data_IF_279683390580
#
_entry.id   IF_279683390580
#
_cell.length_a   1.000
_cell.length_b   1.000
_cell.length_c   1.000
_cell.angle_alpha   90.00
_cell.angle_beta   90.00
_cell.angle_gamma   90.00
#
_symmetry.space_group_name_H-M   'P 1'
#
loop_
_entity.id
_entity.type
_entity.pdbx_description
1 polymer ?
#
# COMPACT_ATOMS: atom_id res chain seq x y z
N UNK A 1 -4.55 10.36 -1.46
CA UNK A 1 -2.77 9.51 -1.09
C UNK A 1 -2.41 9.74 -2.61
N UNK A 2 -1.35 10.36 -2.92
CA UNK A 2 -0.68 10.62 -4.57
C UNK A 2 0.27 9.52 -4.47
N UNK A 3 0.02 8.06 -5.14
CA UNK A 3 0.89 6.77 -5.83
C UNK A 3 1.27 7.39 -7.11
N UNK A 4 2.61 6.56 -6.78
CA UNK A 4 3.42 6.84 -7.74
C UNK A 4 4.26 5.25 -8.12
N UNK A 5 3.78 4.42 -9.13
CA UNK A 5 4.57 3.07 -9.75
C UNK A 5 6.08 3.07 -10.29
N UNK A 6 6.67 4.16 -10.42
CA UNK A 6 7.67 4.33 -10.39
C UNK A 6 8.18 5.78 -10.91
N UNK A 7 9.62 6.64 -10.24
CA UNK A 7 9.66 7.73 -10.55
C UNK A 7 11.32 7.52 -10.25
N UNK A 8 12.06 7.60 -11.39
CA UNK A 8 13.82 7.61 -11.52
C UNK A 8 14.50 9.26 -11.36
N UNK A 9 15.17 9.57 -10.18
CA UNK A 9 14.91 9.11 -9.08
C UNK A 9 15.53 10.08 -8.06
N UNK A 10 15.43 9.61 -6.94
CA UNK A 10 15.76 11.00 -6.03
C UNK A 10 14.68 12.14 -5.77
N UNK A 11 13.56 11.26 -5.96
CA UNK A 11 11.92 11.77 -6.13
C UNK A 11 11.62 12.97 -5.26
N UNK A 12 11.45 14.11 -5.68
CA UNK A 12 10.70 15.18 -4.48
C UNK A 12 9.37 15.30 -5.12
N UNK A 13 8.29 15.64 -4.07
CA UNK A 13 7.01 15.84 -4.28
C UNK A 13 6.81 16.83 -4.06
N UNK A 14 5.83 18.22 -4.32
CA UNK A 14 5.42 19.31 -3.85
C UNK A 14 3.75 19.10 -4.41
N UNK A 15 3.26 19.73 -3.61
CA UNK A 15 1.48 19.83 -3.77
C UNK A 15 1.31 21.36 -3.37
N UNK A 16 0.83 22.15 -3.87
CA UNK A 16 0.57 23.57 -4.04
C UNK A 16 1.85 24.35 -3.42
N UNK A 17 3.22 24.14 -3.59
CA UNK A 17 4.31 24.38 -3.46
C UNK A 17 4.60 24.19 -2.19
N UNK A 18 4.09 23.63 -1.24
CA UNK A 18 4.31 22.52 -0.11
C UNK A 18 5.31 21.56 -0.45
N UNK A 19 6.34 21.10 0.21
CA UNK A 19 7.13 19.50 0.06
C UNK A 19 6.27 18.79 0.78
N UNK A 20 5.69 17.23 0.35
CA UNK A 20 4.79 16.40 0.86
C UNK A 20 5.71 15.18 1.05
N UNK A 21 6.88 15.01 0.37
CA UNK A 21 7.50 13.96 0.58
C UNK A 21 9.23 13.66 -0.57
N UNK A 22 9.23 12.88 -0.05
CA UNK A 22 10.89 12.30 -0.85
C UNK A 22 11.48 11.15 -0.82
N UNK A 23 11.17 10.47 -2.05
CA UNK A 23 11.54 9.27 -2.08
C UNK A 23 13.06 8.88 -3.55
N UNK A 24 13.87 8.07 -2.51
CA UNK A 24 15.14 8.30 -3.34
C UNK A 24 15.58 6.93 -4.04
N UNK A 25 14.60 5.63 -4.23
CA UNK A 25 15.33 4.87 -4.58
C UNK A 25 14.33 4.81 -6.24
N UNK A 26 15.05 4.49 -6.97
CA UNK A 26 14.02 4.83 -8.65
C UNK A 26 13.17 3.50 -9.23
N UNK A 27 13.44 2.53 -8.32
CA UNK A 27 12.63 1.19 -8.94
C UNK A 27 11.08 0.53 -8.09
N UNK A 28 11.04 1.03 -6.74
CA UNK A 28 9.72 0.90 -6.51
C UNK A 28 8.81 1.83 -6.12
N UNK A 29 7.57 1.46 -5.82
CA UNK A 29 6.14 2.25 -5.75
C UNK A 29 6.50 2.87 -4.89
N UNK A 30 5.99 4.39 -4.15
CA UNK A 30 6.00 4.92 -3.32
C UNK A 30 4.82 5.83 -3.47
N UNK A 31 4.04 6.12 -2.33
CA UNK A 31 3.11 7.17 -2.07
C UNK A 31 3.33 8.17 -1.06
N UNK A 32 2.26 9.42 -1.09
CA UNK A 32 2.58 10.12 0.06
C UNK A 32 1.32 11.00 0.50
N UNK A 33 0.79 10.81 1.69
CA UNK A 33 -0.51 11.26 2.13
C UNK A 33 -0.61 13.10 1.85
N UNK A 34 -1.37 13.27 1.24
CA UNK A 34 -1.53 14.91 0.24
C UNK A 34 -2.19 15.60 0.83
N UNK A 35 -3.38 15.28 1.97
CA UNK A 35 -4.59 15.42 2.57
C UNK A 35 -4.77 17.13 2.89
N UNK A 36 -3.45 17.41 3.72
CA UNK A 36 -3.16 18.60 4.35
C UNK A 36 -2.91 19.61 2.77
N UNK A 37 -2.28 19.18 2.38
CA UNK A 37 -1.81 20.09 1.06
C UNK A 37 -2.74 20.20 0.06
N UNK A 38 -3.66 19.98 -0.18
CA UNK A 38 -5.18 20.30 -0.57
C UNK A 38 -6.24 21.47 -0.23
N UNK A 39 -6.36 21.85 -1.40
CA UNK A 39 -7.28 23.03 -1.38
C UNK A 39 -8.39 22.60 -2.13
N UNK A 40 -9.81 23.65 -2.31
CA UNK A 40 -10.59 23.31 -2.50
C UNK A 40 -10.31 23.96 -4.35
N UNK A 41 -11.14 23.18 -4.97
CA UNK A 41 -10.59 23.94 -6.96
C UNK A 41 -9.61 22.85 -7.40
N UNK A 42 -8.49 23.81 -8.13
CA UNK A 42 -7.22 23.26 -9.01
C UNK A 42 -6.29 23.34 -8.23
N UNK A 43 -5.50 22.41 -7.96
CA UNK A 43 -4.44 21.90 -7.08
C UNK A 43 -3.09 21.71 -8.57
N UNK A 44 -2.06 22.07 -7.88
CA UNK A 44 -1.12 22.04 -8.51
C UNK A 44 0.45 20.84 -7.97
N UNK A 45 0.41 19.86 -8.96
CA UNK A 45 1.42 18.49 -8.06
C UNK A 45 3.26 18.98 -8.73
N UNK A 46 3.90 19.28 -8.31
CA UNK A 46 5.23 19.22 -8.62
C UNK A 46 5.45 18.12 -8.74
N UNK A 47 6.71 17.26 -9.36
CA UNK A 47 7.16 16.37 -8.87
C UNK A 47 8.97 16.49 -9.95
N UNK A 48 9.68 16.43 -9.04
CA UNK A 48 11.37 16.67 -9.03
C UNK A 48 11.93 15.42 -9.03
N UNK A 49 12.43 14.50 -10.15
CA UNK A 49 13.54 13.89 -10.61
C UNK A 49 15.09 14.46 -10.60
N UNK A 50 15.79 14.15 -9.21
CA UNK A 50 17.00 14.07 -9.05
C UNK A 50 18.03 12.98 -9.56
N UNK A 51 18.46 13.31 -11.33
CA UNK A 51 19.07 12.34 -11.43
C UNK A 51 20.85 12.54 -11.00
N UNK A 52 21.38 11.55 -10.20
CA UNK A 52 22.79 11.31 -9.85
C UNK A 52 23.72 10.48 -10.72
N UNK A 53 24.52 11.23 -11.31
CA UNK A 53 25.73 10.19 -12.12
C UNK A 53 26.88 10.44 -10.85
N UNK A 54 28.24 9.49 -11.18
CA UNK A 54 27.52 7.94 -11.52
C UNK A 54 26.65 7.42 -10.79
N UNK A 55 25.41 6.60 -11.48
CA UNK A 55 24.84 5.69 -10.64
C UNK A 55 24.65 4.17 -10.86
N UNK A 56 24.88 3.83 -12.28
CA UNK A 56 24.85 2.58 -12.52
C UNK A 56 25.47 2.55 -13.85
N UNK A 57 26.03 1.20 -13.98
CA UNK A 57 26.73 0.82 -15.67
C UNK A 57 25.75 0.77 -16.95
N UNK A 58 24.47 1.52 -16.28
CA UNK A 58 23.13 1.48 -17.56
C UNK A 58 22.85 2.68 -17.82
N UNK A 59 22.34 2.87 -19.33
CA UNK A 59 21.38 4.00 -19.39
C UNK A 59 20.09 4.37 -18.35
N UNK A 60 20.13 5.53 -17.60
CA UNK A 60 19.19 6.09 -16.80
C UNK A 60 19.12 7.38 -17.51
N UNK A 61 17.67 7.56 -17.28
CA UNK A 61 16.70 8.68 -17.14
C UNK A 61 15.86 9.03 -16.16
N UNK A 62 15.95 10.47 -15.75
CA UNK A 62 15.34 11.40 -14.95
C UNK A 62 13.98 11.33 -15.43
N UNK A 63 13.20 11.23 -14.67
CA UNK A 63 10.93 11.24 -14.77
C UNK A 63 10.34 10.04 -13.91
N UNK A 64 9.26 10.54 -14.40
CA UNK A 64 8.52 9.14 -14.09
C UNK A 64 7.91 8.64 -15.37
N UNK A 65 8.57 7.39 -14.77
CA UNK A 65 8.15 6.28 -16.14
C UNK A 65 7.13 5.30 -16.07
N UNK A 66 6.26 4.92 -14.65
CA UNK A 66 4.93 4.57 -14.60
C UNK A 66 3.89 5.26 -14.36
N UNK A 67 2.97 5.05 -13.80
CA UNK A 67 1.81 5.28 -13.75
C UNK A 67 1.45 6.06 -12.32
N UNK A 68 0.88 7.62 -11.94
CA UNK A 68 0.91 8.19 -10.75
C UNK A 68 -0.97 8.01 -10.72
N UNK A 69 -1.05 7.85 -9.62
CA UNK A 69 -2.88 7.61 -9.44
C UNK A 69 -3.07 8.65 -7.77
N UNK A 70 -4.15 8.95 -8.00
CA UNK A 70 -4.59 9.43 -6.95
C UNK A 70 -5.39 8.52 -6.07
N UNK A 71 -5.60 8.41 -4.93
CA UNK A 71 -6.14 6.93 -4.19
C UNK A 71 -7.00 8.25 -3.35
N UNK A 72 -8.51 7.95 -3.16
CA UNK A 72 -9.06 8.39 -1.86
C UNK A 72 -9.37 7.11 -1.17
N UNK A 73 -9.86 7.17 0.42
CA UNK A 73 -9.52 6.51 1.46
C UNK A 73 -10.83 7.35 2.68
N UNK A 74 -11.47 6.40 3.06
CA UNK A 74 -11.65 6.87 4.08
C UNK A 74 -11.18 6.56 5.79
N UNK A 75 -11.16 7.15 6.64
CA UNK A 75 -10.55 7.16 7.91
C UNK A 75 -9.33 5.65 8.23
N UNK A 76 -10.58 4.44 8.34
CA UNK A 76 -10.36 3.15 8.12
C UNK A 76 -10.13 2.33 6.69
N UNK A 77 -8.47 2.41 6.10
CA UNK A 77 -8.70 1.46 5.15
C UNK A 77 -7.45 0.37 4.88
N UNK A 78 -7.77 -0.38 3.68
CA UNK A 78 -6.32 -1.26 3.53
C UNK A 78 -5.43 -0.37 3.52
N UNK A 79 -4.16 -0.42 3.48
CA UNK A 79 -2.49 0.20 3.08
C UNK A 79 -2.31 -0.15 2.04
N UNK A 80 -2.13 1.25 1.32
CA UNK A 80 -1.19 0.47 -0.12
C UNK A 80 0.12 -0.39 0.39
N UNK A 81 0.15 -1.81 -1.08
CA UNK A 81 0.94 -3.23 -0.69
C UNK A 81 0.41 -3.48 0.46
N UNK A 82 -0.69 -3.46 0.90
CA UNK A 82 -0.73 -4.11 2.02
C UNK A 82 -1.44 -5.59 1.93
N UNK A 83 -1.61 -6.34 0.97
CA UNK A 83 -2.25 -7.23 0.71
C UNK A 83 -1.19 -8.28 1.05
N UNK A 84 -0.73 -9.35 1.48
CA UNK A 84 0.26 -10.21 1.14
C UNK A 84 -0.51 -12.27 1.09
N UNK A 85 -0.09 -12.28 -0.08
CA UNK A 85 -0.68 -13.74 -0.24
C UNK A 85 0.31 -14.75 0.01
N UNK A 86 0.44 -15.85 0.46
CA UNK A 86 1.25 -17.31 0.19
C UNK A 86 0.58 -18.17 0.33
N UNK A 87 0.65 -19.44 -0.87
CA UNK A 87 0.18 -20.32 -1.37
C UNK A 87 1.08 -21.19 -0.86
N UNK A 88 0.88 -22.53 -0.21
CA UNK A 88 1.35 -23.76 -0.05
C UNK A 88 1.27 -24.89 -0.67
N UNK A 89 1.98 -25.87 -1.67
CA UNK A 89 1.49 -27.41 -1.63
C UNK A 89 1.37 -28.02 0.12
N UNK A 90 0.67 -28.88 0.32
CA UNK A 90 1.09 -29.81 1.37
C UNK A 90 1.41 -31.15 1.13
N UNK A 91 2.16 -32.01 1.45
CA UNK A 91 2.67 -33.69 1.18
C UNK A 91 1.10 -34.28 0.78
N UNK A 92 -0.12 -34.11 0.73
CA UNK A 92 -1.24 -34.68 0.76
C UNK A 92 -2.54 -34.13 -0.33
N UNK A 93 -1.57 -32.83 -1.41
CA UNK A 93 -1.93 -32.68 -2.47
C UNK A 93 -2.88 -31.56 -2.23
N UNK A 94 -3.28 -30.78 -0.66
CA UNK A 94 -4.05 -30.47 0.02
C UNK A 94 -2.75 -28.66 -0.10
N UNK A 95 -3.95 -27.74 -0.28
CA UNK A 95 -3.22 -26.28 -0.59
C UNK A 95 -3.53 -25.81 0.79
N UNK A 96 -2.68 -24.86 0.97
CA UNK A 96 -2.33 -23.75 2.16
C UNK A 96 -2.62 -22.12 1.43
N UNK A 97 -3.30 -21.58 1.74
CA UNK A 97 -3.00 -20.03 1.54
C UNK A 97 -3.04 -19.25 2.46
N UNK A 98 -2.15 -18.91 2.92
CA UNK A 98 -2.27 -17.68 3.96
C UNK A 98 -2.54 -16.35 3.11
N UNK A 99 -3.02 -15.17 3.94
CA UNK A 99 -3.36 -14.28 4.04
C UNK A 99 -3.05 -13.57 4.85
N UNK A 100 -2.45 -12.25 4.74
CA UNK A 100 -1.99 -11.22 5.70
C UNK A 100 -2.74 -9.61 4.56
N UNK A 101 -3.61 -8.99 5.67
CA UNK A 101 -3.75 -7.65 5.23
C UNK A 101 -3.54 -6.57 6.31
N UNK A 102 -3.09 -5.45 5.95
CA UNK A 102 -2.49 -4.61 6.72
C UNK A 102 -4.03 -3.54 6.78
N UNK A 103 -4.08 -2.74 7.69
CA UNK A 103 -5.52 -1.74 7.71
C UNK A 103 -4.84 -0.56 8.16
N UNK A 104 -5.01 0.83 7.78
CA UNK A 104 -4.74 1.45 8.54
C UNK A 104 -5.72 2.23 8.68
N UNK A 105 -5.45 3.35 9.78
CA UNK A 105 -6.71 4.15 10.72
C UNK A 105 -5.70 5.29 11.21
N UNK A 106 -6.72 6.46 10.48
CA UNK A 106 -6.21 8.05 11.18
C UNK A 106 -6.45 8.18 12.63
N UNK A 107 -7.50 7.73 12.98
CA UNK A 107 -8.38 7.95 14.62
C UNK A 107 -7.93 6.94 15.46
N UNK A 108 -7.27 5.61 14.73
CA UNK A 108 -6.77 4.64 15.68
C UNK A 108 -8.34 4.04 15.95
N UNK A 109 -9.40 4.18 15.08
CA UNK A 109 -10.54 3.11 15.33
C UNK A 109 -10.97 2.17 14.72
N UNK A 110 -11.20 0.77 15.30
CA UNK A 110 -11.14 -0.04 14.53
C UNK A 110 -12.55 -0.78 14.80
N UNK A 111 -12.68 -0.59 15.78
CA UNK A 111 -13.70 -1.54 17.01
C UNK A 111 -15.27 -1.49 15.65
N UNK A 112 -15.83 -2.08 15.79
CA UNK A 112 -17.08 -2.85 15.28
C UNK A 112 -16.77 -2.78 13.48
N UNK A 113 -15.53 -2.76 13.22
CA UNK A 113 -15.24 -3.25 11.71
C UNK A 113 -15.22 -4.43 11.51
N UNK A 114 -15.21 -5.27 10.46
CA UNK A 114 -15.06 -6.93 9.99
C UNK A 114 -13.95 -6.65 8.85
N UNK A 115 -13.59 -6.81 8.46
CA UNK A 115 -12.52 -7.45 7.68
C UNK A 115 -12.75 -8.82 6.83
N UNK A 116 -13.39 -8.91 5.40
CA UNK A 116 -13.83 -10.16 4.92
C UNK A 116 -12.94 -10.41 3.39
N UNK A 117 -12.56 -11.44 4.04
CA UNK A 117 -11.62 -11.73 2.32
C UNK A 117 -12.45 -12.77 1.43
N UNK A 118 -12.31 -12.93 0.48
CA UNK A 118 -12.87 -13.77 -0.53
C UNK A 118 -11.53 -14.39 -1.40
N UNK A 119 -11.67 -16.06 -1.16
CA UNK A 119 -10.63 -16.64 -2.26
C UNK A 119 -11.47 -16.79 -3.28
N UNK A 120 -11.02 -17.02 -4.42
CA UNK A 120 -11.85 -16.99 -5.66
C UNK A 120 -10.79 -18.06 -6.67
N UNK A 121 -11.24 -18.80 -7.74
CA UNK A 121 -10.71 -19.19 -8.71
C UNK A 121 -10.16 -18.61 -9.78
N UNK A 122 -9.53 -18.57 -10.91
CA UNK A 122 -9.34 -17.89 -11.93
C UNK A 122 -10.47 -17.37 -13.11
N UNK A 123 -11.54 -18.51 -12.88
CA UNK A 123 -13.09 -18.13 -13.29
C UNK A 123 -13.90 -17.14 -12.21
N UNK A 124 -13.61 -16.44 -11.45
CA UNK A 124 -14.26 -16.42 -10.25
C UNK A 124 -15.20 -16.48 -9.68
N UNK A 125 -15.03 -18.19 -9.29
CA UNK A 125 -16.11 -19.13 -8.38
C UNK A 125 -15.11 -18.72 -6.94
N UNK A 126 -16.44 -18.87 -6.06
CA UNK A 126 -15.53 -18.78 -4.27
C UNK A 126 -15.13 -20.13 -4.05
N UNK A 127 -13.57 -20.31 -3.60
CA UNK A 127 -13.19 -21.30 -3.06
C UNK A 127 -13.38 -21.00 -1.91
N UNK A 128 -13.42 -19.75 -0.83
CA UNK A 128 -13.38 -19.94 0.57
C UNK A 128 -13.93 -18.41 1.16
N UNK A 129 -14.15 -17.65 2.24
CA UNK A 129 -14.62 -16.53 2.81
C UNK A 129 -13.75 -16.48 4.22
N UNK A 130 -13.39 -15.70 4.83
CA UNK A 130 -12.91 -15.52 6.19
C UNK A 130 -13.79 -14.06 6.44
N UNK A 131 -14.22 -14.04 7.55
CA UNK A 131 -14.52 -12.80 8.06
C UNK A 131 -13.72 -12.69 9.08
N UNK A 132 -12.92 -11.45 9.34
CA UNK A 132 -12.09 -11.30 10.48
C UNK A 132 -12.37 -9.99 11.17
N UNK A 133 -13.11 -10.28 12.51
CA UNK A 133 -13.24 -8.95 13.06
C UNK A 133 -11.99 -7.96 13.65
N UNK A 134 -12.37 -6.80 14.22
CA UNK A 134 -11.32 -5.80 14.39
C UNK A 134 -10.77 -5.97 15.56
N UNK A 135 -11.44 -7.12 16.52
CA UNK A 135 -10.52 -6.99 17.79
C UNK A 135 -9.79 -8.75 17.93
N UNK A 136 -9.83 -9.26 16.50
CA UNK A 136 -8.41 -10.35 16.18
C UNK A 136 -7.65 -9.77 15.50
N UNK A 137 -7.42 -8.16 14.84
CA UNK A 137 -6.45 -7.47 14.01
C UNK A 137 -5.26 -7.70 15.36
N UNK A 138 -3.92 -8.14 15.05
CA UNK A 138 -2.65 -7.60 15.51
C UNK A 138 -2.64 -5.89 15.34
N UNK A 139 -2.42 -5.20 16.36
CA UNK A 139 -1.69 -3.80 16.10
C UNK A 139 -0.13 -3.96 15.56
N UNK A 140 0.63 -3.12 14.53
CA UNK A 140 1.92 -3.41 14.06
C UNK A 140 2.25 -2.10 15.12
N UNK A 141 3.88 -2.24 15.49
CA UNK A 141 4.69 -1.22 16.40
C UNK A 141 4.20 -0.11 14.63
N UNK A 142 4.34 1.21 15.82
CA UNK A 142 4.34 2.47 14.70
C UNK A 142 5.05 2.45 13.57
N UNK A 143 4.49 3.28 12.33
CA UNK A 143 5.42 3.02 11.52
C UNK A 143 6.56 3.88 11.56
N UNK A 144 7.86 2.68 11.06
CA UNK A 144 8.79 3.32 11.12
C UNK A 144 8.52 4.60 9.31
N UNK A 145 9.54 5.56 9.63
CA UNK A 145 9.20 6.61 8.71
C UNK A 145 9.44 6.43 7.44
N UNK A 146 9.60 5.42 6.80
CA UNK A 146 9.26 4.98 5.16
C UNK A 146 7.60 5.02 4.78
N UNK A 147 6.91 4.98 5.78
CA UNK A 147 5.72 5.08 5.88
C UNK A 147 5.09 6.63 5.62
N UNK A 148 4.13 7.12 4.33
CA UNK A 148 3.86 8.25 4.45
C UNK A 148 2.79 8.99 4.74
N UNK A 149 2.17 8.59 5.55
CA UNK A 149 0.63 8.06 5.79
C UNK A 149 0.08 9.22 7.14
N UNK A 150 -0.70 9.28 7.27
CA UNK A 150 -1.43 9.76 8.57
C UNK A 150 -2.03 8.82 9.99
N UNK A 151 -2.10 7.85 9.28
CA UNK A 151 -2.49 6.63 9.73
C UNK A 151 -1.79 6.75 11.79
N UNK A 152 -2.35 6.69 12.27
CA UNK A 152 -1.61 7.05 13.72
C UNK A 152 -1.70 5.20 14.20
N UNK A 153 -2.65 4.32 13.37
CA UNK A 153 -2.34 3.62 13.87
C UNK A 153 -2.45 1.76 12.53
N UNK A 154 -1.22 1.34 12.67
CA UNK A 154 -1.56 0.04 11.29
C UNK A 154 -2.37 -1.10 12.50
N UNK A 155 -2.82 -2.18 11.58
CA UNK A 155 -3.37 -3.11 11.73
C UNK A 155 -3.50 -4.38 11.37
N UNK A 156 -2.52 -5.64 11.49
CA UNK A 156 -2.39 -6.90 10.58
C UNK A 156 -3.86 -7.96 10.82
N UNK A 157 -4.63 -8.23 9.99
CA UNK A 157 -5.43 -9.52 9.63
C UNK A 157 -4.99 -10.42 9.00
N UNK A 158 -5.13 -11.41 9.51
CA UNK A 158 -4.55 -12.77 8.70
C UNK A 158 -5.45 -13.43 8.94
N UNK A 159 -5.36 -14.55 7.85
CA UNK A 159 -6.45 -15.87 7.67
C UNK A 159 -5.23 -16.92 6.74
N UNK A 160 -5.47 -18.23 6.87
CA UNK A 160 -5.10 -18.90 6.05
C UNK A 160 -6.51 -20.31 5.90
N UNK A 161 -6.46 -20.21 4.74
CA UNK A 161 -7.47 -21.30 4.04
C UNK A 161 -6.77 -22.33 3.70
N UNK A 162 -7.81 -23.32 3.78
CA UNK A 162 -7.10 -24.74 3.33
C UNK A 162 -7.89 -25.03 1.97
N UNK A 163 -7.37 -25.53 1.09
CA UNK A 163 -8.04 -26.51 -0.36
C UNK A 163 -7.72 -27.74 0.21
N UNK A 164 -8.87 -28.35 -0.16
CA UNK A 164 -8.41 -29.73 -0.44
C UNK A 164 -9.02 -30.24 -2.07
N UNK A 165 -8.22 -31.01 -2.85
CA UNK A 165 -8.50 -31.09 -4.40
C UNK A 165 -9.94 -32.11 -4.31
#
# INVERSE_FOLDING_TARGET
MLWFGGAYMDTTVFVNGTEVGQWKYGYTSFWFDITDALHEGQNEVLVRCNLRHPNSRWYSGAGLYRNVELWEAPDLHLMPDGLYVAAKEGDNGAWTVAVTAEVGSVTAASAGHTLTLHLTDDNGSLLGTAAIPADAWAALPSPDGWRTGKETAIYKASHTFTLQD
#
